data_IF_958408079390
#
_entry.id   IF_958408079390
#
_cell.length_a   1.000
_cell.length_b   1.000
_cell.length_c   1.000
_cell.angle_alpha   90.00
_cell.angle_beta   90.00
_cell.angle_gamma   90.00
#
_symmetry.space_group_name_H-M   'P 1'
#
loop_
_entity.id
_entity.type
_entity.pdbx_description
1 polymer ?
#
# COMPACT_ATOMS: atom_id res chain seq x y z
N UNK A 1 -11.04 -24.02 10.80
CA UNK A 1 -9.64 -23.56 9.68
C UNK A 1 -10.30 -21.59 9.52
N UNK A 2 -10.12 -20.67 10.08
CA UNK A 2 -10.58 -19.13 9.74
C UNK A 2 -9.60 -18.53 8.85
N UNK A 3 -9.83 -19.09 7.65
CA UNK A 3 -9.38 -18.21 6.70
C UNK A 3 -10.05 -16.93 6.73
N UNK A 4 -9.39 -16.25 7.59
CA UNK A 4 -9.66 -14.95 7.97
C UNK A 4 -8.86 -13.99 6.85
N UNK A 5 -9.19 -14.12 5.41
CA UNK A 5 -8.83 -13.45 4.18
C UNK A 5 -9.31 -12.08 4.92
N UNK A 6 -8.26 -11.46 5.59
CA UNK A 6 -8.41 -10.09 6.22
C UNK A 6 -7.70 -9.20 4.39
N UNK A 7 -8.58 -8.60 4.27
CA UNK A 7 -7.75 -7.77 3.11
C UNK A 7 -6.90 -7.38 3.12
N UNK A 8 -5.73 -7.30 3.22
CA UNK A 8 -4.35 -6.55 3.38
C UNK A 8 -4.85 -5.42 2.66
N UNK A 9 -5.10 -4.18 3.55
CA UNK A 9 -5.84 -3.10 3.59
C UNK A 9 -4.09 -2.22 3.68
N UNK A 10 -3.57 -1.95 2.90
CA UNK A 10 -2.64 -0.66 2.61
C UNK A 10 -3.35 0.57 3.13
N UNK A 11 -2.97 1.20 4.18
CA UNK A 11 -3.07 2.37 4.38
C UNK A 11 -2.41 3.54 3.28
N UNK A 12 -2.96 4.51 3.02
CA UNK A 12 -2.45 5.82 2.26
C UNK A 12 -0.97 6.17 3.39
N UNK A 13 -1.26 6.11 4.85
CA UNK A 13 -0.22 6.65 5.24
C UNK A 13 1.16 5.60 5.29
N UNK A 14 0.70 4.41 5.03
CA UNK A 14 2.18 3.49 4.87
C UNK A 14 2.67 3.65 3.83
N UNK A 15 1.86 3.53 2.50
CA UNK A 15 2.78 4.55 1.59
C UNK A 15 3.42 5.95 1.02
N UNK A 16 2.47 6.67 2.44
CA UNK A 16 3.40 8.04 2.21
C UNK A 16 4.75 7.78 2.92
N UNK A 17 4.53 7.04 4.17
CA UNK A 17 6.06 6.82 4.75
C UNK A 17 7.23 6.15 4.05
N UNK A 18 6.64 5.15 3.17
CA UNK A 18 7.62 4.28 2.08
C UNK A 18 8.60 5.48 1.54
N UNK A 19 7.57 6.34 0.78
CA UNK A 19 7.98 7.03 -0.54
C UNK A 19 8.23 8.04 0.01
N UNK A 20 8.64 8.19 1.63
CA UNK A 20 9.14 9.67 1.81
C UNK A 20 8.26 10.95 2.07
N UNK A 21 6.46 10.77 1.48
CA UNK A 21 6.17 11.64 1.36
C UNK A 21 4.89 12.27 2.69
N UNK A 22 4.41 13.42 2.71
CA UNK A 22 3.28 13.63 3.63
C UNK A 22 2.18 13.29 3.53
N UNK A 23 1.44 12.75 4.48
CA UNK A 23 0.31 12.25 4.17
C UNK A 23 -0.90 12.89 2.94
N UNK A 24 -1.39 14.13 3.28
CA UNK A 24 -1.93 14.53 2.46
C UNK A 24 -1.15 15.04 0.92
N UNK A 25 0.16 14.95 0.53
CA UNK A 25 0.09 14.68 -0.59
C UNK A 25 0.20 13.45 -1.04
N UNK A 26 0.44 12.38 -0.50
CA UNK A 26 0.01 10.67 -1.02
C UNK A 26 -1.34 11.38 -0.97
N UNK A 27 -2.43 11.20 -0.25
CA UNK A 27 -3.94 10.89 -0.19
C UNK A 27 -4.37 12.41 -1.71
N UNK A 28 -3.75 13.07 -1.63
CA UNK A 28 -3.89 14.23 -3.08
C UNK A 28 -3.83 13.46 -3.91
N UNK A 29 -2.81 12.77 -4.03
CA UNK A 29 -2.19 11.93 -5.87
C UNK A 29 -3.20 10.90 -5.63
N UNK A 30 -3.83 9.98 -4.42
CA UNK A 30 -4.78 9.18 -4.69
C UNK A 30 -5.83 9.83 -5.15
N UNK A 31 -6.55 10.63 -4.63
CA UNK A 31 -7.88 11.02 -5.03
C UNK A 31 -7.59 11.83 -6.33
N UNK A 32 -6.93 12.47 -6.75
CA UNK A 32 -6.97 13.22 -8.02
C UNK A 32 -6.01 12.59 -9.26
N UNK A 33 -5.83 11.14 -9.07
CA UNK A 33 -4.75 10.37 -9.57
C UNK A 33 -3.91 11.00 -10.62
N UNK A 34 -3.79 12.20 -10.26
CA UNK A 34 -2.27 13.03 -10.37
C UNK A 34 -1.37 13.81 -9.58
N UNK A 35 -0.18 14.13 -9.97
CA UNK A 35 0.06 14.10 -11.30
C UNK A 35 0.42 12.24 -11.77
N UNK A 36 0.46 12.01 -12.72
CA UNK A 36 -0.09 10.29 -13.69
C UNK A 36 1.69 9.81 -12.60
N UNK A 37 2.79 10.37 -13.01
CA UNK A 37 3.83 9.29 -12.32
C UNK A 37 3.91 9.21 -11.36
N UNK A 38 3.56 10.38 -10.30
CA UNK A 38 3.79 10.20 -8.68
C UNK A 38 2.48 9.39 -8.42
N UNK A 39 1.22 9.15 -9.60
CA UNK A 39 0.13 8.25 -9.18
C UNK A 39 0.40 6.78 -9.31
N UNK A 40 1.08 6.44 -10.59
CA UNK A 40 1.91 5.63 -10.66
C UNK A 40 2.66 5.02 -9.27
N UNK A 41 4.21 5.69 -9.07
CA UNK A 41 4.64 5.78 -7.59
C UNK A 41 3.78 5.11 -6.66
N UNK A 42 3.13 5.49 -6.65
CA UNK A 42 1.96 5.23 -5.56
C UNK A 42 1.37 3.24 -5.71
N UNK A 43 0.78 3.55 -6.43
CA UNK A 43 0.17 2.02 -6.86
C UNK A 43 1.37 0.92 -6.78
N UNK A 44 2.52 1.49 -7.62
CA UNK A 44 3.50 0.56 -7.23
C UNK A 44 4.62 -0.32 -6.14
N UNK A 45 4.40 1.31 -5.45
CA UNK A 45 4.25 0.74 -3.52
C UNK A 45 3.47 0.14 -2.89
N UNK A 46 2.07 0.90 -3.16
CA UNK A 46 0.94 0.21 -2.19
C UNK A 46 0.71 -1.03 -2.83
N UNK A 47 1.31 -2.00 -3.88
CA UNK A 47 1.18 -3.10 -4.76
C UNK A 47 2.85 -3.59 -3.90
N UNK A 48 3.55 -3.49 -4.30
CA UNK A 48 4.75 -3.85 -3.13
C UNK A 48 4.60 -4.34 -1.79
N UNK A 49 3.93 -2.85 -1.26
CA UNK A 49 3.87 -3.21 0.31
C UNK A 49 2.52 -4.34 0.72
N UNK A 50 1.67 -4.67 -0.65
CA UNK A 50 0.32 -5.92 -0.25
C UNK A 50 1.42 -7.35 -0.61
N UNK A 51 1.98 -7.20 -1.38
CA UNK A 51 2.90 -8.45 -1.89
C UNK A 51 3.87 -8.95 -0.46
N UNK A 52 4.37 -7.65 0.33
CA UNK A 52 5.17 -8.14 1.33
C UNK A 52 4.55 -8.76 2.75
N UNK A 53 2.97 -8.08 3.05
CA UNK A 53 2.16 -8.84 3.60
C UNK A 53 1.85 -9.63 3.76
N UNK A 54 1.25 -10.26 2.54
CA UNK A 54 0.92 -11.16 1.52
C UNK A 54 1.98 -12.69 1.97
N UNK A 55 3.37 -12.20 1.52
CA UNK A 55 4.25 -13.10 2.31
C UNK A 55 4.68 -13.41 3.74
N UNK A 56 4.62 -12.16 4.52
CA UNK A 56 4.67 -12.33 6.00
C UNK A 56 3.44 -13.02 6.65
N UNK A 57 2.09 -13.19 5.89
CA UNK A 57 1.43 -14.15 6.16
C UNK A 57 1.42 -15.12 5.83
N UNK A 58 1.54 -15.82 4.93
CA UNK A 58 1.67 -17.12 4.48
C UNK A 58 3.17 -17.81 5.18
N UNK A 59 4.02 -16.75 5.59
CA UNK A 59 5.00 -17.11 6.29
C UNK A 59 4.90 -17.50 7.92
N UNK A 60 4.14 -16.53 8.64
CA UNK A 60 3.25 -16.80 9.48
C UNK A 60 2.25 -17.91 10.07
N UNK A 61 1.65 -18.37 8.97
CA UNK A 61 0.08 -19.39 8.77
C UNK A 61 1.26 -20.69 8.17
N UNK A 62 2.54 -20.90 8.19
CA UNK A 62 3.61 -22.00 7.99
C UNK A 62 3.63 -22.62 9.15
#
# INVERSE_FOLDING_TARGET
MTTSNEKIEIKVSEVAAVLGWKYTTAKSIKDRMSPKIKFQTYLDCEKKLREAKEKINNELSN
#
